data_IF_540918236051
#
_entry.id   IF_540918236051
#
_cell.length_a   1.000
_cell.length_b   1.000
_cell.length_c   1.000
_cell.angle_alpha   90.00
_cell.angle_beta   90.00
_cell.angle_gamma   90.00
#
_symmetry.space_group_name_H-M   'P 1'
#
loop_
_entity.id
_entity.type
_entity.pdbx_description
1 polymer ?
#
# COMPACT_ATOMS: atom_id res chain seq x y z
N UNK A 1 -27.86 25.87 44.07
CA UNK A 1 -26.41 26.69 44.23
C UNK A 1 -26.09 25.62 42.74
N UNK A 2 -26.01 25.46 41.42
CA UNK A 2 -24.63 24.97 40.63
C UNK A 2 -23.81 25.07 40.61
N UNK A 3 -22.78 24.29 41.32
CA UNK A 3 -21.36 24.68 41.53
C UNK A 3 -20.90 24.86 39.99
N UNK A 4 -20.96 26.09 39.03
CA UNK A 4 -20.23 26.43 37.96
C UNK A 4 -18.30 26.17 38.36
N UNK A 5 -17.95 25.87 36.66
CA UNK A 5 -16.55 25.12 36.77
C UNK A 5 -15.77 26.48 36.53
N UNK A 6 -14.38 26.25 37.49
CA UNK A 6 -13.70 26.97 37.14
C UNK A 6 -13.07 27.46 36.34
N UNK A 7 -12.62 28.93 35.73
CA UNK A 7 -11.50 28.84 34.63
C UNK A 7 -10.26 28.50 34.90
N UNK A 8 -9.59 28.55 35.69
CA UNK A 8 -9.08 27.88 36.32
C UNK A 8 -8.46 26.40 35.81
N UNK A 9 -9.72 25.72 36.53
CA UNK A 9 -9.89 23.63 35.91
C UNK A 9 -10.01 23.76 34.75
N UNK A 10 -10.64 24.58 33.77
CA UNK A 10 -10.50 24.46 32.53
C UNK A 10 -9.38 24.82 31.52
N UNK A 11 -8.50 25.78 32.03
CA UNK A 11 -7.18 25.95 31.46
C UNK A 11 -6.25 24.42 31.93
N UNK A 12 -6.35 24.08 33.13
CA UNK A 12 -5.38 22.96 33.37
C UNK A 12 -5.78 21.55 32.54
N UNK A 13 -6.88 21.46 32.62
CA UNK A 13 -7.06 20.26 31.91
C UNK A 13 -7.00 20.76 30.29
N UNK A 14 -7.19 22.06 29.33
CA UNK A 14 -6.48 22.21 28.08
C UNK A 14 -5.26 22.20 27.94
N UNK A 15 -4.27 22.45 29.29
CA UNK A 15 -2.87 22.41 29.49
C UNK A 15 -1.96 20.79 29.28
N UNK A 16 -3.02 20.24 29.82
CA UNK A 16 -2.70 18.49 30.10
C UNK A 16 -3.03 18.02 28.65
N UNK A 17 -4.39 17.91 28.49
CA UNK A 17 -4.95 17.60 26.84
C UNK A 17 -3.26 18.10 25.82
N UNK A 18 -2.95 19.18 25.29
CA UNK A 18 -2.18 19.73 24.87
C UNK A 18 -0.93 19.03 24.80
N UNK A 19 0.06 18.97 26.03
CA UNK A 19 0.78 18.17 26.30
C UNK A 19 0.76 16.37 26.00
N UNK A 20 -0.41 15.80 26.57
CA UNK A 20 -0.60 14.04 25.95
C UNK A 20 -0.68 14.41 24.31
N UNK A 21 -1.61 15.43 23.72
CA UNK A 21 -1.95 15.18 22.30
C UNK A 21 0.07 15.24 21.65
N UNK A 22 0.81 15.87 22.26
CA UNK A 22 2.14 16.30 21.24
C UNK A 22 2.86 14.94 21.48
N UNK A 23 2.89 14.13 22.55
CA UNK A 23 3.51 12.82 22.20
C UNK A 23 2.39 11.40 21.80
N UNK A 24 1.04 11.80 21.60
CA UNK A 24 0.41 10.50 21.23
C UNK A 24 0.99 11.10 19.16
N UNK A 25 0.53 11.95 19.24
CA UNK A 25 0.61 12.20 17.20
C UNK A 25 1.58 11.50 16.85
N UNK A 26 3.21 11.43 17.10
CA UNK A 26 3.78 10.46 15.86
C UNK A 26 3.74 8.99 16.76
N UNK A 27 3.14 8.46 17.60
CA UNK A 27 2.72 7.15 18.11
C UNK A 27 1.83 6.38 16.81
N UNK A 28 0.72 7.39 16.62
CA UNK A 28 -0.27 7.09 15.65
C UNK A 28 0.13 7.33 14.66
N UNK A 29 0.90 8.19 13.82
CA UNK A 29 1.32 8.34 12.65
C UNK A 29 2.14 6.69 12.47
N UNK A 30 2.88 6.41 12.77
CA UNK A 30 3.66 4.82 12.94
C UNK A 30 2.57 3.72 12.95
N UNK A 31 1.25 3.93 13.81
CA UNK A 31 0.82 2.86 13.72
C UNK A 31 -0.36 3.01 12.19
N UNK A 32 -0.53 3.97 11.72
CA UNK A 32 -1.47 4.12 10.35
C UNK A 32 -0.80 3.40 9.56
N UNK A 33 1.19 4.11 9.67
CA UNK A 33 1.61 3.63 8.46
C UNK A 33 2.10 2.14 7.87
N UNK A 34 2.49 1.43 9.54
CA UNK A 34 2.58 0.24 9.38
C UNK A 34 0.58 -1.16 9.04
N UNK A 35 -0.28 -0.11 9.83
CA UNK A 35 -1.33 -0.70 8.80
C UNK A 35 -1.67 -0.68 7.55
N UNK A 36 -1.31 0.36 7.03
CA UNK A 36 -1.26 0.37 5.04
C UNK A 36 -0.36 -0.46 4.73
N UNK A 37 0.94 -0.95 5.14
CA UNK A 37 1.93 -1.59 4.75
C UNK A 37 1.13 -3.52 5.19
N UNK A 38 0.74 -3.40 5.75
CA UNK A 38 0.21 -4.79 6.25
C UNK A 38 -1.14 -5.26 5.23
N UNK A 39 -1.61 -4.04 4.99
CA UNK A 39 -2.99 -4.31 3.24
C UNK A 39 -1.84 -4.68 2.40
N UNK A 40 -0.74 -3.87 2.33
CA UNK A 40 0.04 -4.38 1.27
C UNK A 40 0.79 -5.74 1.23
N UNK A 41 0.95 -6.09 2.04
CA UNK A 41 1.51 -7.48 2.47
C UNK A 41 0.45 -8.64 1.59
N UNK A 42 -0.69 -8.42 2.39
CA UNK A 42 -1.97 -9.01 1.97
C UNK A 42 -2.40 -9.07 0.41
N UNK A 43 -2.12 -7.93 -0.43
CA UNK A 43 -2.22 -7.79 -1.58
C UNK A 43 -1.09 -8.04 -2.33
N UNK A 44 0.01 -8.32 -2.34
CA UNK A 44 1.38 -8.71 -2.51
C UNK A 44 0.70 -10.56 -2.56
N UNK A 45 0.64 -11.31 -1.19
CA UNK A 45 0.14 -12.65 -1.28
C UNK A 45 -1.18 -12.97 -2.16
N UNK A 46 -2.08 -12.15 -2.39
CA UNK A 46 -3.27 -12.76 -3.35
C UNK A 46 -3.03 -12.14 -4.91
N UNK A 47 -1.88 -11.60 -5.20
CA UNK A 47 -0.78 -11.25 -6.49
C UNK A 47 -0.10 -12.63 -6.51
N UNK A 48 0.73 -12.81 -5.84
CA UNK A 48 1.64 -14.33 -5.95
C UNK A 48 0.50 -15.25 -6.14
N UNK A 49 -0.40 -15.68 -5.44
CA UNK A 49 -1.70 -16.43 -5.63
C UNK A 49 -2.23 -16.78 -6.74
N UNK A 50 -2.62 -15.80 -7.23
CA UNK A 50 -2.84 -15.00 -8.69
C UNK A 50 -2.08 -15.80 -9.77
N UNK A 51 -0.52 -15.38 -9.83
CA UNK A 51 0.39 -15.65 -11.08
C UNK A 51 0.49 -16.89 -10.64
N UNK A 52 0.43 -17.59 -9.39
CA UNK A 52 0.83 -19.49 -9.10
C UNK A 52 -0.25 -19.87 -10.13
N UNK A 53 -1.23 -19.75 -9.81
CA UNK A 53 -2.74 -20.52 -10.64
C UNK A 53 -2.76 -19.77 -11.79
N UNK A 54 -2.26 -19.03 -12.38
CA UNK A 54 -2.55 -18.69 -13.61
C UNK A 54 -0.75 -19.30 -14.48
N UNK A 55 -0.25 -19.54 -13.66
CA UNK A 55 1.56 -20.70 -14.22
C UNK A 55 0.71 -22.26 -14.29
N UNK A 56 -0.06 -22.40 -13.12
CA UNK A 56 -0.22 -23.89 -13.49
C UNK A 56 -1.27 -24.11 -14.27
N UNK A 57 -2.05 -23.34 -15.33
CA UNK A 57 -3.01 -23.47 -15.96
C UNK A 57 -2.26 -22.78 -17.53
N UNK A 58 -1.64 -22.11 -17.64
CA UNK A 58 -0.86 -21.83 -18.96
C UNK A 58 0.67 -22.28 -19.44
N UNK A 59 1.48 -22.57 -18.05
CA UNK A 59 3.16 -22.37 -17.96
C UNK A 59 3.92 -21.75 -18.13
N UNK A 60 3.29 -20.39 -18.10
CA UNK A 60 4.11 -18.86 -18.08
C UNK A 60 3.38 -17.66 -16.79
N UNK A 61 3.93 -17.06 -16.65
CA UNK A 61 3.23 -15.53 -15.64
C UNK A 61 2.99 -14.71 -16.67
N UNK A 62 2.26 -13.73 -16.07
CA UNK A 62 1.69 -12.67 -16.90
C UNK A 62 1.54 -11.58 -16.21
N UNK A 63 1.51 -10.72 -17.34
CA UNK A 63 1.98 -9.02 -16.79
C UNK A 63 0.56 -8.17 -16.88
N UNK A 64 -0.25 -8.81 -17.41
CA UNK A 64 -2.15 -8.53 -17.13
C UNK A 64 -2.30 -9.28 -16.13
N UNK A 65 -2.57 -8.03 -15.29
CA UNK A 65 -3.40 -7.84 -14.12
C UNK A 65 -4.72 -8.77 -13.91
N UNK A 66 -5.47 -7.69 -14.92
CA UNK A 66 -7.05 -8.34 -14.95
C UNK A 66 -7.32 -7.80 -16.65
N UNK A 67 -8.43 -8.12 -17.01
CA UNK A 67 -9.10 -8.61 -18.50
C UNK A 67 -8.63 -9.40 -19.09
N UNK A 68 -9.22 -9.35 -20.38
CA UNK A 68 -8.61 -10.31 -21.29
C UNK A 68 -7.41 -11.14 -21.09
N UNK A 69 -7.12 -12.77 -20.66
CA UNK A 69 -5.67 -13.28 -20.84
C UNK A 69 -5.40 -12.70 -19.73
N UNK A 70 -5.52 -12.18 -18.39
CA UNK A 70 -5.14 -11.51 -17.05
C UNK A 70 -4.94 -12.38 -15.95
N UNK A 71 -4.66 -12.10 -15.38
CA UNK A 71 -4.71 -13.34 -14.32
C UNK A 71 -5.92 -13.28 -13.38
N UNK A 72 -6.52 -12.38 -13.29
CA UNK A 72 -7.80 -12.25 -12.94
C UNK A 72 -7.97 -11.65 -11.72
N UNK A 73 -6.67 -11.04 -11.34
CA UNK A 73 -6.39 -9.79 -10.27
C UNK A 73 -6.81 -8.83 -10.35
N UNK A 74 -7.68 -8.00 -9.34
CA UNK A 74 -7.41 -7.10 -9.02
C UNK A 74 -7.81 -6.75 -7.78
N UNK A 75 -7.05 -5.63 -6.96
CA UNK A 75 -7.34 -5.30 -5.60
C UNK A 75 -8.91 -5.30 -4.86
N UNK A 76 -9.27 -5.74 -3.54
CA UNK A 76 -10.65 -5.42 -3.67
C UNK A 76 -11.02 -4.06 -3.70
N UNK A 77 -11.75 -3.41 -3.95
CA UNK A 77 -12.78 -2.49 -4.10
C UNK A 77 -11.95 -1.25 -4.62
N UNK A 78 -11.25 -1.93 -6.10
CA UNK A 78 -11.21 -1.22 -7.51
C UNK A 78 -11.90 -0.28 -7.98
N UNK A 79 -12.26 0.77 -7.86
CA UNK A 79 -12.45 1.94 -8.97
C UNK A 79 -12.15 2.64 -10.23
N UNK A 80 -10.97 2.28 -10.51
CA UNK A 80 -10.29 2.98 -11.58
C UNK A 80 -9.35 3.76 -11.13
N UNK A 81 -8.79 3.19 -9.91
CA UNK A 81 -7.34 4.43 -9.16
C UNK A 81 -7.59 5.55 -8.71
N UNK A 82 -6.93 6.13 -8.03
CA UNK A 82 -6.50 7.60 -7.30
C UNK A 82 -7.14 7.52 -6.15
N UNK A 83 -7.48 8.62 -5.41
CA UNK A 83 -7.69 8.81 -4.21
C UNK A 83 -9.04 8.28 -3.61
N UNK A 84 -9.77 8.17 -4.56
CA UNK A 84 -11.17 6.91 -3.85
C UNK A 84 -11.08 5.52 -3.81
N UNK A 85 -9.99 5.24 -3.77
CA UNK A 85 -9.32 3.82 -3.74
C UNK A 85 -9.64 3.02 -2.46
N UNK A 86 -9.92 1.72 -2.09
CA UNK A 86 -9.56 1.17 -0.81
C UNK A 86 -8.70 0.80 -0.36
N UNK A 87 -7.79 0.26 -1.53
CA UNK A 87 -6.13 0.05 -1.06
C UNK A 87 -5.39 1.09 -0.67
N UNK A 88 -4.06 1.16 -0.53
CA UNK A 88 -3.06 2.76 -0.47
C UNK A 88 -1.75 2.56 -1.25
N UNK A 89 -1.58 1.16 -1.52
CA UNK A 89 -0.15 1.20 -2.81
C UNK A 89 -0.79 0.62 -4.07
N UNK A 90 0.09 1.46 -4.98
CA UNK A 90 -0.07 1.11 -6.46
C UNK A 90 0.58 -0.26 -6.47
N UNK A 91 -0.36 -1.01 -7.21
CA UNK A 91 0.85 -2.71 -7.06
C UNK A 91 1.02 -2.70 -9.08
N UNK A 92 1.48 -3.68 -9.31
CA UNK A 92 1.72 -4.47 -10.56
C UNK A 92 2.77 -4.13 -11.42
N UNK A 93 2.81 -3.81 -12.60
CA UNK A 93 4.29 -3.93 -13.37
C UNK A 93 3.57 -2.09 -14.35
N UNK A 94 5.04 -1.53 -14.55
CA UNK A 94 5.10 -0.11 -14.54
C UNK A 94 4.46 0.26 -16.07
N UNK A 95 5.02 -1.07 -17.06
CA UNK A 95 4.50 -0.93 -18.52
C UNK A 95 3.00 -1.25 -18.60
N UNK A 96 2.14 -0.68 -19.37
CA UNK A 96 0.92 -1.21 -19.39
C UNK A 96 0.14 -0.01 -19.29
N UNK A 97 -1.48 -0.51 -18.95
CA UNK A 97 -2.48 0.70 -18.49
C UNK A 97 -2.84 0.15 -17.08
N UNK A 98 -3.60 1.38 -16.17
CA UNK A 98 -4.37 1.19 -15.19
C UNK A 98 -5.81 0.37 -15.65
N UNK A 99 -6.03 -0.21 -14.37
CA UNK A 99 -6.90 -1.60 -14.36
C UNK A 99 -6.57 -3.12 -15.16
N UNK A 100 -5.46 -2.82 -15.54
CA UNK A 100 -5.31 -3.72 -16.51
C UNK A 100 -3.69 -4.08 -16.03
N UNK A 101 -2.76 -3.61 -16.03
CA UNK A 101 -0.87 -3.91 -15.85
C UNK A 101 -0.56 -3.48 -14.53
N UNK A 102 -1.66 -2.03 -14.08
CA UNK A 102 -0.89 -1.93 -12.70
C UNK A 102 -2.36 -1.27 -12.12
N UNK A 103 -2.10 -0.77 -11.12
CA UNK A 103 -3.76 -0.55 -9.63
C UNK A 103 -3.18 0.82 -9.18
N UNK A 104 -3.31 1.53 -9.38
CA UNK A 104 -2.88 2.79 -8.20
C UNK A 104 -3.87 2.88 -7.19
N UNK A 105 -3.69 3.21 -6.26
CA UNK A 105 -3.71 3.53 -4.85
C UNK A 105 -4.21 4.15 -4.31
N UNK A 106 -4.87 4.52 -2.94
CA UNK A 106 -5.16 6.09 -2.56
C UNK A 106 -3.50 6.89 -2.69
N UNK A 107 -2.98 6.18 -2.05
CA UNK A 107 -1.47 7.75 -1.96
C UNK A 107 -0.74 7.70 -3.54
N UNK A 108 -1.83 7.20 -4.21
CA UNK A 108 -1.06 7.96 -5.94
C UNK A 108 0.13 7.75 -6.22
N UNK A 109 0.43 6.53 -5.53
CA UNK A 109 2.14 6.85 -6.09
C UNK A 109 2.32 6.24 -7.64
N UNK A 110 3.21 7.25 -8.29
CA UNK A 110 3.57 6.54 -9.36
C UNK A 110 3.49 5.07 -10.33
N UNK A 111 3.23 5.13 -11.06
CA UNK A 111 3.40 3.76 -12.09
C UNK A 111 4.96 3.20 -11.93
N UNK A 112 5.79 4.58 -12.32
CA UNK A 112 7.08 4.13 -12.65
C UNK A 112 8.11 3.65 -11.50
N UNK A 113 7.47 3.74 -10.30
CA UNK A 113 8.27 2.60 -8.88
C UNK A 113 8.23 1.14 -9.10
N UNK A 114 7.45 1.10 -10.03
CA UNK A 114 7.40 -0.49 -10.03
C UNK A 114 7.98 -1.26 -11.51
N UNK A 115 8.97 -0.42 -12.36
CA UNK A 115 9.95 -0.44 -13.48
C UNK A 115 10.77 -1.91 -12.92
N UNK A 116 11.20 -2.28 -11.57
CA UNK A 116 11.34 -3.43 -11.70
C UNK A 116 10.77 -4.78 -12.09
N UNK A 117 9.34 -4.27 -12.03
CA UNK A 117 8.66 -5.56 -12.01
C UNK A 117 8.60 -6.18 -13.06
N UNK A 118 8.25 -7.52 -13.17
CA UNK A 118 8.75 -8.31 -14.68
C UNK A 118 7.90 -9.44 -14.55
N UNK A 119 7.31 -10.05 -15.27
CA UNK A 119 6.86 -11.85 -15.55
C UNK A 119 7.44 -12.34 -16.57
N UNK A 120 7.88 -13.43 -16.34
CA UNK A 120 8.31 -14.22 -17.86
C UNK A 120 7.65 -15.77 -17.35
N UNK A 121 8.22 -16.82 -17.91
CA UNK A 121 8.16 -17.82 -18.28
C UNK A 121 8.23 -18.49 -16.90
N UNK A 122 9.46 -18.43 -16.29
CA UNK A 122 10.05 -18.75 -15.19
C UNK A 122 9.63 -18.26 -13.35
N UNK A 123 10.10 -16.84 -13.61
CA UNK A 123 10.02 -16.18 -12.71
C UNK A 123 9.39 -15.01 -12.53
N UNK A 124 8.82 -14.37 -11.95
CA UNK A 124 8.26 -12.82 -11.70
C UNK A 124 8.54 -12.22 -10.44
N UNK A 125 8.48 -11.01 -10.89
CA UNK A 125 8.51 -9.66 -9.46
C UNK A 125 7.54 -8.84 -9.24
N UNK A 126 6.82 -8.85 -8.86
CA UNK A 126 5.53 -8.00 -8.39
C UNK A 126 6.35 -7.31 -7.27
N UNK A 127 5.35 -5.75 -7.63
CA UNK A 127 6.05 -4.58 -6.81
C UNK A 127 4.75 -3.78 -6.58
N UNK A 128 4.90 -3.63 -5.08
CA UNK A 128 3.78 -2.28 -4.74
C UNK A 128 4.53 -1.26 -4.25
N UNK A 129 4.33 -0.09 -4.25
CA UNK A 129 4.81 1.32 -4.17
C UNK A 129 3.86 2.02 -3.53
N UNK A 130 4.29 2.72 -2.24
CA UNK A 130 3.60 3.42 -1.62
C UNK A 130 4.19 4.75 -0.89
N UNK A 131 3.62 6.25 -1.21
CA UNK A 131 4.51 7.01 -0.33
C UNK A 131 3.65 7.48 0.83
N UNK A 132 3.93 6.70 1.94
CA UNK A 132 3.23 6.71 3.37
C UNK A 132 3.41 7.84 4.00
N UNK A 133 4.88 8.32 4.17
CA UNK A 133 4.77 9.60 4.88
C UNK A 133 4.92 10.87 3.73
N UNK A 134 4.10 11.09 2.34
CA UNK A 134 3.69 11.92 1.66
C UNK A 134 5.31 12.98 1.31
N UNK A 135 6.39 12.10 1.52
CA UNK A 135 7.73 13.08 1.45
C UNK A 135 8.17 12.68 -0.09
N UNK A 136 7.86 12.00 -1.08
CA UNK A 136 7.98 11.67 -2.49
C UNK A 136 9.41 10.67 -2.24
N UNK A 137 9.34 10.13 -1.18
CA UNK A 137 10.35 8.79 -1.20
C UNK A 137 9.59 7.78 -0.48
N UNK A 138 8.79 7.11 -2.05
CA UNK A 138 7.96 5.84 -1.55
C UNK A 138 8.60 4.33 -0.85
N UNK A 139 7.93 3.90 -0.05
CA UNK A 139 7.71 2.94 0.42
C UNK A 139 7.70 1.98 -0.90
N UNK A 140 9.34 0.58 -1.08
CA UNK A 140 8.74 0.01 -2.47
C UNK A 140 8.86 -1.67 -1.56
N UNK A 141 7.78 -2.55 -1.92
CA UNK A 141 7.74 -3.87 -1.26
C UNK A 141 7.76 -4.64 -2.66
N UNK A 142 8.67 -5.60 -2.41
CA UNK A 142 8.04 -6.90 -3.74
C UNK A 142 7.84 -8.12 -3.41
N UNK A 143 7.24 -9.03 -4.12
CA UNK A 143 7.12 -10.18 -4.16
C UNK A 143 7.53 -11.21 -5.11
N UNK A 144 8.23 -12.12 -4.97
CA UNK A 144 8.70 -12.72 -5.63
C UNK A 144 8.21 -14.23 -5.94
N UNK A 145 8.56 -14.92 -6.86
CA UNK A 145 7.79 -16.51 -7.23
C UNK A 145 8.05 -17.99 -6.20
N UNK A 146 8.94 -16.91 -5.21
CA UNK A 146 9.18 -17.97 -4.10
C UNK A 146 8.18 -17.17 -3.19
N UNK A 147 7.34 -16.61 -2.76
CA UNK A 147 6.65 -15.76 -2.20
C UNK A 147 7.39 -14.72 -0.94
N UNK A 148 8.68 -14.62 -1.45
CA UNK A 148 9.57 -13.94 -0.84
C UNK A 148 8.93 -12.40 -1.04
N UNK A 149 8.61 -11.89 0.23
CA UNK A 149 8.48 -10.06 0.21
C UNK A 149 9.58 -9.61 0.84
N UNK A 150 10.05 -8.64 0.11
CA UNK A 150 11.37 -7.96 0.39
C UNK A 150 10.91 -6.35 0.53
N UNK A 151 11.82 -5.79 0.91
CA UNK A 151 11.37 -3.98 0.63
C UNK A 151 12.70 -3.80 -0.27
N UNK A 152 12.46 -3.30 -0.83
CA UNK A 152 13.26 -2.62 -2.17
C UNK A 152 13.77 -1.16 -1.51
N UNK A 153 12.99 -0.54 -0.70
CA UNK A 153 13.24 0.81 -0.33
C UNK A 153 12.09 0.64 0.90
N UNK A 154 12.79 0.95 1.96
CA UNK A 154 12.09 1.40 3.40
C UNK A 154 11.94 2.64 3.42
N UNK A 155 10.88 3.21 3.52
CA UNK A 155 10.29 4.64 3.76
C UNK A 155 10.62 4.82 5.67
N UNK A 156 10.18 4.04 6.42
CA UNK A 156 10.27 3.96 7.58
C UNK A 156 11.65 3.63 8.32
N UNK A 157 12.51 3.07 8.00
CA UNK A 157 13.61 2.96 8.82
C UNK A 157 14.92 4.09 8.29
N UNK A 158 14.24 5.23 8.13
CA UNK A 158 15.21 6.25 8.18
C UNK A 158 15.42 7.20 9.74
#
# INVERSE_FOLDING_TARGET
>A
MKKGFTIIELMIVVAIIAFLAMISIPSFTKFLAKSKRAEAYMNLHSLYAAQKSHWAQHGNYSTILSGNEGIGWKPEGYHGGGVDENFYYTYGFANGSEGTNYFTGKLQTSHTYLNKAHANQNEFLIIAAGDILGNGKPDILSVDHHNKITFLQDALSQ
#
